data_IF_994012937008
#
_entry.id   IF_994012937008
#
_cell.length_a   1.000
_cell.length_b   1.000
_cell.length_c   1.000
_cell.angle_alpha   90.00
_cell.angle_beta   90.00
_cell.angle_gamma   90.00
#
_symmetry.space_group_name_H-M   'P 1'
#
loop_
_entity.id
_entity.type
_entity.pdbx_description
1 polymer ?
#
# COMPACT_ATOMS: atom_id res chain seq x y z
N UNK A 1 18.12 28.78 -4.73
CA UNK A 1 17.41 29.82 -3.96
C UNK A 1 17.96 30.51 -3.01
N UNK A 2 18.58 29.90 -2.31
CA UNK A 2 19.19 30.66 -0.81
C UNK A 2 20.09 31.66 -1.12
N UNK A 3 20.86 31.28 -2.27
CA UNK A 3 22.31 31.96 -2.85
C UNK A 3 22.13 33.19 -3.21
N UNK A 4 20.77 33.16 -4.11
CA UNK A 4 20.74 34.48 -4.63
C UNK A 4 18.94 35.47 -4.25
N UNK A 5 18.23 34.51 -3.23
CA UNK A 5 17.19 35.00 -2.75
C UNK A 5 16.82 34.75 -1.51
N UNK A 6 16.22 35.79 -0.78
CA UNK A 6 15.57 35.39 0.95
C UNK A 6 14.30 36.40 1.42
N UNK A 7 13.32 35.85 1.63
CA UNK A 7 12.50 36.25 2.05
C UNK A 7 12.02 35.60 3.46
N UNK A 8 10.72 35.71 4.26
CA UNK A 8 10.22 34.83 5.27
C UNK A 8 9.71 34.11 4.64
N UNK A 9 9.42 32.83 5.28
CA UNK A 9 8.86 31.20 5.06
C UNK A 9 9.41 31.16 3.40
N UNK A 10 10.42 31.48 2.56
CA UNK A 10 10.90 31.05 1.35
C UNK A 10 10.97 29.34 1.44
N UNK A 11 11.26 28.63 2.18
CA UNK A 11 11.71 27.50 2.03
C UNK A 11 9.95 26.85 2.10
N UNK A 12 8.82 27.17 2.72
CA UNK A 12 7.60 26.79 3.11
C UNK A 12 7.03 26.94 1.58
N UNK A 13 6.99 28.51 0.51
CA UNK A 13 7.04 28.47 -0.69
C UNK A 13 7.26 27.72 -1.47
N UNK A 14 8.24 26.77 -1.60
CA UNK A 14 8.97 26.23 -2.34
C UNK A 14 8.15 24.69 -1.87
N UNK A 15 7.67 24.17 -1.31
CA UNK A 15 7.72 23.44 -0.06
C UNK A 15 5.98 23.22 -1.04
N UNK A 16 5.19 24.05 -0.63
CA UNK A 16 3.84 24.21 -1.19
C UNK A 16 3.49 24.27 -3.04
N UNK A 17 4.54 25.14 -3.74
CA UNK A 17 4.97 24.47 -5.22
C UNK A 17 5.26 23.29 -5.48
N UNK A 18 5.97 22.60 -5.29
CA UNK A 18 6.54 21.14 -4.98
C UNK A 18 5.29 20.19 -4.88
N UNK A 19 4.36 20.45 -3.46
CA UNK A 19 3.11 20.01 -2.96
C UNK A 19 2.31 20.32 -4.37
N UNK A 20 2.05 20.95 -4.88
CA UNK A 20 0.98 21.35 -5.82
C UNK A 20 1.03 20.44 -7.61
N UNK A 21 2.93 20.39 -7.88
CA UNK A 21 2.98 19.90 -8.78
C UNK A 21 2.42 18.23 -9.03
N UNK A 22 1.25 18.13 -10.03
CA UNK A 22 1.02 16.68 -9.79
C UNK A 22 1.79 15.77 -10.42
N UNK A 23 2.57 16.09 -11.55
CA UNK A 23 3.77 15.26 -12.13
C UNK A 23 4.78 14.49 -10.71
N UNK A 24 4.99 15.70 -10.26
CA UNK A 24 6.25 15.65 -9.30
C UNK A 24 5.71 14.85 -7.81
N UNK A 25 4.29 14.91 -7.49
CA UNK A 25 3.52 13.86 -6.95
C UNK A 25 3.52 12.49 -7.03
N UNK A 26 3.41 12.48 -8.69
CA UNK A 26 2.85 11.16 -9.18
C UNK A 26 4.43 10.13 -9.17
N UNK A 27 5.49 11.49 -9.60
CA UNK A 27 6.88 10.29 -9.16
C UNK A 27 7.34 9.95 -8.05
N UNK A 28 6.78 11.25 -6.98
CA UNK A 28 7.38 10.97 -6.08
C UNK A 28 7.53 9.55 -5.02
N UNK A 29 8.52 9.17 -4.55
CA UNK A 29 8.67 8.01 -3.33
C UNK A 29 7.31 7.81 -2.97
N UNK A 30 6.96 6.79 -2.57
CA UNK A 30 5.61 6.22 -2.07
C UNK A 30 6.03 6.37 -0.48
N UNK A 31 5.33 6.72 0.53
CA UNK A 31 5.73 7.21 2.00
C UNK A 31 5.62 5.42 2.54
N UNK A 32 6.04 5.33 3.69
CA UNK A 32 5.76 3.85 4.05
C UNK A 32 4.79 3.96 4.14
N UNK A 33 4.58 2.06 4.33
CA UNK A 33 3.59 1.36 4.01
C UNK A 33 2.66 1.48 5.68
N UNK A 34 1.55 1.57 5.82
CA UNK A 34 1.14 1.26 7.20
C UNK A 34 1.23 0.17 7.76
N UNK A 35 1.72 0.14 9.45
CA UNK A 35 1.71 -1.11 9.38
C UNK A 35 0.89 -2.40 9.14
N UNK A 36 0.72 -3.62 8.68
CA UNK A 36 0.27 -5.03 8.55
C UNK A 36 -1.16 -4.88 9.63
N UNK A 37 -2.10 -4.64 9.64
CA UNK A 37 -3.34 -4.79 10.39
C UNK A 37 -3.37 -6.30 10.32
N UNK A 38 -3.22 -7.54 11.50
CA UNK A 38 -3.53 -8.75 11.09
C UNK A 38 -4.92 -8.65 11.20
N UNK A 39 -5.70 -10.15 10.83
CA UNK A 39 -7.21 -10.02 11.02
C UNK A 39 -7.37 -10.76 12.13
N UNK A 40 -8.45 -10.70 12.92
CA UNK A 40 -8.50 -11.77 14.27
C UNK A 40 -8.83 -12.66 13.59
N UNK A 41 -8.47 -13.57 14.55
CA UNK A 41 -8.47 -15.38 14.64
C UNK A 41 -9.66 -15.66 14.26
N UNK A 42 -10.75 -16.06 13.23
CA UNK A 42 -12.13 -17.40 13.75
C UNK A 42 -12.37 -18.11 14.96
N UNK A 43 -13.62 -17.71 16.07
CA UNK A 43 -13.66 -18.30 16.53
C UNK A 43 -14.19 -20.06 16.76
N UNK A 44 -14.51 -19.89 15.35
CA UNK A 44 -15.07 -21.60 15.14
C UNK A 44 -14.89 -21.92 13.48
N UNK A 45 -14.90 -23.08 13.07
CA UNK A 45 -14.97 -23.03 11.68
C UNK A 45 -15.79 -22.48 10.66
N UNK A 46 -15.15 -22.25 9.53
CA UNK A 46 -16.27 -21.78 8.35
C UNK A 46 -16.63 -20.67 8.72
N UNK A 47 -16.18 -20.01 9.27
CA UNK A 47 -16.34 -18.55 9.75
C UNK A 47 -15.43 -17.53 8.58
N UNK A 48 -14.48 -17.80 7.93
CA UNK A 48 -13.92 -16.53 7.46
C UNK A 48 -13.18 -18.23 6.07
N UNK A 49 -13.53 -17.85 5.59
CA UNK A 49 -12.71 -18.71 4.29
C UNK A 49 -11.37 -17.98 3.28
N UNK A 50 -10.44 -18.21 3.12
CA UNK A 50 -9.77 -17.72 1.87
C UNK A 50 -9.82 -18.79 0.85
N UNK A 51 -9.93 -17.66 -0.34
CA UNK A 51 -10.09 -18.58 -1.67
C UNK A 51 -9.13 -18.16 -2.60
N UNK A 52 -8.29 -18.80 -3.50
CA UNK A 52 -7.59 -18.27 -4.43
C UNK A 52 -7.71 -19.59 -5.45
N UNK A 53 -6.66 -19.15 -6.68
CA UNK A 53 -6.82 -20.13 -7.72
C UNK A 53 -4.93 -19.93 -7.74
N UNK A 54 -4.29 -21.43 -7.29
CA UNK A 54 -3.31 -21.39 -8.03
C UNK A 54 -2.99 -22.08 -9.80
N UNK A 55 -2.54 -21.41 -10.52
CA UNK A 55 -2.24 -21.39 -11.72
C UNK A 55 -1.20 -22.08 -12.72
N UNK A 56 -1.76 -22.60 -13.69
CA UNK A 56 -1.01 -23.28 -14.99
C UNK A 56 0.30 -24.20 -14.21
N UNK A 57 -0.27 -24.81 -13.04
CA UNK A 57 0.48 -26.69 -12.99
C UNK A 57 0.05 -27.22 -13.84
N UNK A 58 0.72 -28.25 -14.75
CA UNK A 58 0.46 -28.90 -15.02
C UNK A 58 -0.32 -28.67 -16.59
N UNK A 59 -0.76 -27.40 -16.76
CA UNK A 59 -1.86 -26.82 -17.64
C UNK A 59 -3.25 -26.79 -16.97
N UNK A 60 -2.97 -27.11 -15.46
CA UNK A 60 -4.31 -26.76 -14.84
C UNK A 60 -4.68 -25.80 -13.62
N UNK A 61 -5.69 -25.33 -13.23
CA UNK A 61 -5.95 -24.41 -12.11
C UNK A 61 -6.48 -25.18 -11.51
N UNK A 62 -6.05 -25.04 -10.27
CA UNK A 62 -6.49 -25.50 -8.75
C UNK A 62 -6.85 -24.63 -7.84
N UNK A 63 -8.09 -24.82 -7.52
CA UNK A 63 -9.13 -23.79 -6.57
C UNK A 63 -8.80 -24.33 -5.13
N UNK A 64 -7.70 -23.44 -4.60
CA UNK A 64 -7.22 -23.31 -3.13
C UNK A 64 -8.68 -22.76 -2.18
N UNK A 65 -8.85 -23.82 -1.15
CA UNK A 65 -9.99 -23.53 -0.38
C UNK A 65 -9.30 -23.36 1.13
N UNK A 66 -9.45 -22.72 1.99
CA UNK A 66 -8.80 -22.35 3.64
C UNK A 66 -9.82 -22.07 4.17
N UNK A 67 -9.81 -22.86 5.27
CA UNK A 67 -10.59 -22.03 6.55
C UNK A 67 -9.63 -21.43 7.69
N UNK A 68 -9.88 -20.80 7.98
CA UNK A 68 -8.84 -19.62 8.60
C UNK A 68 -8.87 -19.91 10.27
N UNK A 69 -9.69 -20.80 10.39
CA UNK A 69 -9.89 -21.28 12.00
C UNK A 69 -9.60 -22.49 11.95
N UNK A 70 -9.53 -23.54 11.25
CA UNK A 70 -9.00 -24.75 11.26
C UNK A 70 -7.59 -25.23 10.93
N UNK A 71 -7.29 -23.52 10.15
CA UNK A 71 -5.51 -24.31 9.58
C UNK A 71 -5.22 -22.06 9.81
#
# INVERSE_FOLDING_TARGET
ARRYFWWPSLDKDIEDLVHQCKICSEIAKQPAKAPLQQWNVPNEPWKRIHIDFMGKFLGSYFLIVVDAHSK
#
